data_IF_791801394271
#
_entry.id   IF_791801394271
#
_cell.length_a   1.000
_cell.length_b   1.000
_cell.length_c   1.000
_cell.angle_alpha   90.00
_cell.angle_beta   90.00
_cell.angle_gamma   90.00
#
_symmetry.space_group_name_H-M   'P 1'
#
loop_
_entity.id
_entity.type
_entity.pdbx_description
1 polymer ?
#
# COMPACT_ATOMS: atom_id res chain seq x y z
N UNK A 1 1.35 -31.28 -29.96
CA UNK A 1 1.92 -30.12 -29.57
C UNK A 1 1.64 -29.52 -28.04
N UNK A 2 2.53 -29.58 -27.49
CA UNK A 2 2.07 -29.05 -26.30
C UNK A 2 2.76 -27.37 -25.68
N UNK A 3 2.12 -26.51 -25.65
CA UNK A 3 2.26 -24.66 -26.04
C UNK A 3 1.36 -24.74 -24.32
N UNK A 4 2.14 -24.89 -23.17
CA UNK A 4 1.73 -24.18 -21.99
C UNK A 4 2.92 -23.92 -20.74
N UNK A 5 3.84 -23.38 -21.31
CA UNK A 5 5.00 -22.67 -20.81
C UNK A 5 4.99 -21.57 -21.04
N UNK A 6 4.27 -20.84 -21.42
CA UNK A 6 4.72 -19.08 -21.61
C UNK A 6 3.82 -18.68 -20.88
N UNK A 7 2.45 -19.20 -20.46
CA UNK A 7 1.66 -18.27 -19.49
C UNK A 7 2.29 -17.51 -18.03
N UNK A 8 3.39 -18.67 -16.97
CA UNK A 8 3.32 -18.16 -16.05
C UNK A 8 4.63 -17.27 -16.23
N UNK A 9 5.43 -17.05 -17.12
CA UNK A 9 6.45 -16.40 -17.45
C UNK A 9 6.02 -15.15 -17.66
N UNK A 10 5.07 -15.01 -18.59
CA UNK A 10 4.42 -13.78 -18.86
C UNK A 10 3.42 -13.23 -17.97
N UNK A 11 2.65 -14.06 -16.84
CA UNK A 11 2.46 -13.28 -15.79
C UNK A 11 2.82 -12.77 -14.66
N UNK A 12 4.21 -13.89 -14.85
CA UNK A 12 5.49 -12.93 -13.79
C UNK A 12 6.44 -11.54 -14.25
N UNK A 13 6.31 -11.37 -15.49
CA UNK A 13 6.47 -10.48 -16.46
C UNK A 13 5.39 -9.23 -16.40
N UNK A 14 4.37 -9.24 -16.27
CA UNK A 14 3.28 -8.63 -16.30
C UNK A 14 2.92 -7.65 -14.92
N UNK A 15 3.32 -9.18 -13.55
CA UNK A 15 3.03 -8.39 -13.19
C UNK A 15 4.42 -7.07 -12.32
N UNK A 16 5.82 -7.96 -12.77
CA UNK A 16 6.89 -7.06 -12.50
C UNK A 16 6.46 -5.66 -13.23
N UNK A 17 6.11 -5.48 -14.36
CA UNK A 17 5.86 -4.45 -15.25
C UNK A 17 4.88 -3.68 -14.61
N UNK A 18 4.00 -4.31 -13.61
CA UNK A 18 2.86 -3.59 -13.54
C UNK A 18 3.22 -2.45 -12.60
N UNK A 19 2.43 -1.04 -12.56
CA UNK A 19 2.16 -0.72 -11.90
C UNK A 19 1.96 -0.76 -10.21
N UNK A 20 2.05 -2.10 -10.13
CA UNK A 20 1.69 -2.66 -8.48
C UNK A 20 3.12 -3.01 -7.84
N UNK A 21 3.76 -3.47 -8.66
CA UNK A 21 5.58 -3.53 -8.62
C UNK A 21 6.17 -2.53 -8.41
N UNK A 22 5.83 -1.13 -8.96
CA UNK A 22 6.22 0.35 -9.37
C UNK A 22 5.81 0.93 -8.17
N UNK A 23 4.72 0.25 -7.18
CA UNK A 23 4.54 1.21 -6.45
C UNK A 23 5.35 1.30 -5.08
N UNK A 24 5.13 2.49 -4.60
CA UNK A 24 5.63 2.67 -3.02
C UNK A 24 5.60 1.65 -2.23
N UNK A 25 7.11 1.70 -1.80
CA UNK A 25 6.60 0.33 -0.63
C UNK A 25 5.96 0.87 0.45
N UNK A 26 4.76 -0.35 0.64
CA UNK A 26 3.46 0.33 1.75
C UNK A 26 4.88 0.32 3.36
N UNK A 27 5.23 -0.46 3.95
CA UNK A 27 6.51 -0.18 4.68
C UNK A 27 7.10 1.35 4.69
N UNK A 28 7.39 1.85 3.58
CA UNK A 28 7.86 3.05 3.53
C UNK A 28 6.73 4.28 3.61
N UNK A 29 5.88 4.18 3.16
CA UNK A 29 4.69 5.21 3.04
C UNK A 29 4.15 4.99 4.76
N UNK A 30 4.10 3.54 5.43
CA UNK A 30 3.68 3.43 6.89
C UNK A 30 5.04 4.11 7.83
N UNK A 31 5.91 4.00 7.99
CA UNK A 31 6.84 4.45 8.30
C UNK A 31 7.03 6.13 8.65
N UNK A 32 6.90 6.70 7.29
CA UNK A 32 6.75 8.21 7.23
C UNK A 32 5.73 8.69 7.99
N UNK A 33 4.36 8.12 7.32
CA UNK A 33 2.97 8.07 8.67
C UNK A 33 3.53 8.11 10.30
N UNK A 34 3.93 6.68 10.55
CA UNK A 34 4.29 7.02 12.23
C UNK A 34 4.87 7.87 12.04
N UNK A 35 6.29 8.19 11.30
CA UNK A 35 7.08 8.87 11.99
C UNK A 35 6.61 10.67 12.42
N UNK A 36 6.08 11.15 11.42
CA UNK A 36 5.08 12.34 11.65
C UNK A 36 3.88 12.09 12.61
N UNK A 37 3.34 11.32 12.71
CA UNK A 37 2.59 11.11 13.74
C UNK A 37 3.17 11.45 15.63
N UNK A 38 4.26 10.83 15.31
CA UNK A 38 5.17 10.99 16.09
C UNK A 38 5.82 12.06 16.89
N UNK A 39 6.40 12.38 15.61
CA UNK A 39 7.08 13.94 15.67
C UNK A 39 5.30 15.08 15.98
N UNK A 40 4.72 14.70 15.80
CA UNK A 40 3.46 15.67 16.29
C UNK A 40 2.75 15.46 17.58
N UNK A 41 3.94 14.38 18.25
CA UNK A 41 3.03 13.95 19.71
C UNK A 41 1.75 13.08 19.30
N UNK A 42 1.25 12.44 18.75
CA UNK A 42 0.20 11.93 18.29
C UNK A 42 0.21 10.04 18.51
N UNK A 43 -0.77 9.66 19.00
CA UNK A 43 0.19 7.97 18.88
C UNK A 43 -0.31 7.27 17.77
N UNK A 44 0.22 6.46 17.35
CA UNK A 44 0.65 5.79 16.05
C UNK A 44 -0.73 4.44 15.94
N UNK A 45 -1.45 5.26 16.90
CA UNK A 45 -2.88 4.14 16.21
C UNK A 45 -3.49 3.70 14.97
N UNK A 46 -3.94 2.81 15.08
CA UNK A 46 -5.06 2.65 13.81
C UNK A 46 -5.40 3.23 13.25
N UNK A 47 -6.27 3.73 13.68
CA UNK A 47 -7.57 5.40 13.71
C UNK A 47 -6.56 6.67 12.92
N UNK A 48 -5.81 6.47 14.06
CA UNK A 48 -4.68 7.56 13.32
C UNK A 48 -3.45 7.57 12.40
N UNK A 49 -3.66 6.39 11.99
CA UNK A 49 -2.54 5.95 10.69
C UNK A 49 -3.64 6.25 9.68
N UNK A 50 -5.12 5.45 9.26
CA UNK A 50 -6.34 5.56 8.59
C UNK A 50 -6.43 6.92 8.39
N UNK A 51 -6.73 7.72 9.45
CA UNK A 51 -7.06 9.33 9.06
C UNK A 51 -5.46 9.63 8.28
N UNK A 52 -4.77 10.02 8.53
CA UNK A 52 -3.36 10.15 8.10
C UNK A 52 -2.97 9.93 6.72
N UNK A 53 -3.65 8.10 6.05
CA UNK A 53 -3.97 7.59 4.70
C UNK A 53 -5.08 8.72 4.34
N UNK A 54 -5.93 8.83 4.64
CA UNK A 54 -7.05 9.04 3.51
C UNK A 54 -7.13 10.45 3.70
N UNK A 55 -6.43 11.13 4.03
CA UNK A 55 -6.24 12.58 4.05
C UNK A 55 -5.06 12.90 2.92
N UNK A 56 -3.89 11.95 2.85
CA UNK A 56 -3.15 11.93 1.88
C UNK A 56 -3.67 11.35 0.72
N UNK A 57 -4.70 10.39 0.72
CA UNK A 57 -5.20 10.02 -0.80
C UNK A 57 -6.39 11.34 -1.46
N UNK A 58 -6.52 12.32 -0.46
CA UNK A 58 -7.74 13.24 -0.73
C UNK A 58 -6.66 14.60 -1.43
N UNK A 59 -5.26 14.68 -0.90
CA UNK A 59 -4.41 15.76 -1.51
C UNK A 59 -3.44 15.32 -2.82
N UNK A 60 -3.10 14.04 -2.71
CA UNK A 60 -2.08 13.62 -3.86
C UNK A 60 -2.40 13.78 -5.15
N UNK A 61 -1.65 14.16 -6.10
CA UNK A 61 -2.05 13.90 -7.53
C UNK A 61 -1.10 13.00 -8.21
N UNK A 62 -0.08 12.67 -7.65
CA UNK A 62 0.81 11.60 -8.33
C UNK A 62 0.24 10.11 -8.08
N UNK A 63 -0.02 9.55 -9.37
CA UNK A 63 -0.90 8.48 -9.37
C UNK A 63 -0.18 7.27 -8.56
N UNK A 64 1.18 7.28 -8.65
CA UNK A 64 2.03 6.15 -8.02
C UNK A 64 1.46 6.17 -6.78
N UNK A 65 2.02 7.30 -5.97
CA UNK A 65 2.01 7.74 -4.93
C UNK A 65 -0.15 7.34 -4.34
N UNK A 66 -0.86 7.54 -5.23
CA UNK A 66 -2.17 7.59 -4.53
C UNK A 66 -2.42 5.65 -4.86
N UNK A 67 -1.59 5.02 -5.30
CA UNK A 67 -1.87 3.84 -5.50
C UNK A 67 -0.86 3.45 -4.34
N UNK A 68 0.18 3.84 -3.95
CA UNK A 68 1.07 3.53 -2.78
C UNK A 68 -0.25 3.46 -1.70
N UNK A 69 -0.79 4.59 -1.51
CA UNK A 69 -0.86 4.65 -0.18
C UNK A 69 -3.24 4.25 -0.24
N UNK A 70 -3.18 3.65 -1.62
CA UNK A 70 -5.00 2.72 -1.78
C UNK A 70 -3.55 1.25 -1.20
N UNK A 71 -3.10 0.81 -1.54
CA UNK A 71 -2.82 -0.66 -1.19
C UNK A 71 -2.33 -0.52 0.36
N UNK A 72 -1.37 0.82 0.52
CA UNK A 72 -1.45 0.73 2.60
C UNK A 72 -2.72 0.64 3.56
N UNK A 73 -3.41 1.11 3.12
CA UNK A 73 -4.92 1.42 3.55
C UNK A 73 -5.58 0.03 2.98
N UNK A 74 -5.89 -0.80 2.62
CA UNK A 74 -6.04 -2.26 2.27
C UNK A 74 -5.69 -2.93 3.32
N UNK A 75 -4.07 -3.25 3.33
CA UNK A 75 -2.77 -4.18 4.18
C UNK A 75 -3.74 -3.86 5.52
N UNK A 76 -3.36 -2.28 5.95
CA UNK A 76 -4.13 -1.94 7.60
C UNK A 76 -5.70 -2.42 7.56
N UNK A 77 -6.03 -2.39 6.91
CA UNK A 77 -8.00 -2.61 6.78
C UNK A 77 -7.79 -4.46 6.62
N UNK A 78 -7.21 -4.82 6.10
CA UNK A 78 -7.14 -6.50 6.47
C UNK A 78 -6.74 -6.67 7.57
N UNK A 79 -5.95 -6.43 7.83
CA UNK A 79 -4.68 -6.71 9.66
C UNK A 79 -5.47 -6.24 11.09
N UNK A 80 -6.74 -5.28 10.53
CA UNK A 80 -7.42 -4.94 11.82
C UNK A 80 -8.87 -5.61 11.66
N UNK A 81 -9.35 -6.09 10.38
CA UNK A 81 -10.34 -7.11 10.51
C UNK A 81 -9.85 -8.87 10.82
N UNK A 82 -8.68 -8.86 10.60
CA UNK A 82 -8.13 -10.31 11.06
C UNK A 82 -7.68 -10.29 12.71
N UNK A 83 -8.34 -9.77 13.16
CA UNK A 83 -7.69 -9.08 14.80
C UNK A 83 -8.73 -9.41 15.59
N UNK A 84 -9.75 -9.09 15.07
CA UNK A 84 -11.78 -9.57 15.39
C UNK A 84 -12.15 -10.63 15.69
N UNK A 85 -10.66 -12.21 15.49
CA UNK A 85 -11.24 -13.34 14.90
C UNK A 85 -10.70 -14.02 16.66
#
# INVERSE_FOLDING_TARGET
MATSTNTAARAIADYFNSPAFHAPQTTDLLAAIMQELMQHGQPATNKAIIASVLSRLEGEMDQSMLQGYRNLLAEIMGKTSEEQD
#
